data_IF_688522083012
#
_entry.id   IF_688522083012
#
_cell.length_a   1.000
_cell.length_b   1.000
_cell.length_c   1.000
_cell.angle_alpha   90.00
_cell.angle_beta   90.00
_cell.angle_gamma   90.00
#
_symmetry.space_group_name_H-M   'P 1'
#
loop_
_entity.id
_entity.type
_entity.pdbx_description
1 polymer ?
#
# COMPACT_ATOMS: atom_id res chain seq x y z
N UNK A 1 38.82 -48.10 9.72
CA UNK A 1 38.09 -48.21 8.00
C UNK A 1 38.08 -50.31 7.81
N UNK A 2 37.04 -50.58 7.99
CA UNK A 2 36.73 -52.25 7.96
C UNK A 2 35.70 -52.55 6.84
N UNK A 3 35.80 -52.79 5.58
CA UNK A 3 34.93 -52.93 4.58
C UNK A 3 33.82 -54.55 4.86
N UNK A 4 32.77 -54.71 4.93
CA UNK A 4 31.97 -55.78 5.34
C UNK A 4 31.68 -55.52 3.67
N UNK A 5 32.10 -56.90 2.96
CA UNK A 5 31.09 -57.70 1.60
C UNK A 5 30.79 -58.88 2.56
N UNK A 6 29.42 -59.50 2.33
CA UNK A 6 28.73 -60.70 1.03
C UNK A 6 27.56 -60.90 1.36
N UNK A 7 26.34 -60.88 0.46
CA UNK A 7 26.51 -61.71 -0.86
C UNK A 7 25.71 -62.83 0.03
N UNK A 8 24.77 -63.78 -0.12
CA UNK A 8 24.08 -64.10 -1.51
C UNK A 8 22.35 -65.15 -1.14
N UNK A 9 21.67 -64.77 -1.94
CA UNK A 9 20.62 -65.77 -2.80
C UNK A 9 20.00 -66.52 -1.63
N UNK A 10 18.82 -67.00 -2.39
CA UNK A 10 17.96 -68.15 -2.46
C UNK A 10 15.87 -68.02 -2.15
N UNK A 11 15.48 -67.44 -3.33
CA UNK A 11 14.73 -68.00 -4.55
C UNK A 11 13.31 -68.88 -3.65
N UNK A 12 12.61 -68.77 -4.40
CA UNK A 12 11.02 -69.22 -4.34
C UNK A 12 9.94 -69.08 -4.99
N UNK A 13 9.76 -69.96 -5.87
CA UNK A 13 9.21 -69.69 -7.27
C UNK A 13 7.26 -70.32 -7.45
N UNK A 14 6.45 -70.02 -8.01
CA UNK A 14 5.14 -70.58 -8.11
C UNK A 14 4.22 -69.63 -8.25
N UNK A 15 3.63 -68.91 -9.65
CA UNK A 15 3.27 -69.75 -10.78
C UNK A 15 1.53 -70.01 -10.66
N UNK A 16 0.70 -68.94 -11.27
CA UNK A 16 -0.24 -69.48 -12.04
C UNK A 16 -1.50 -68.79 -12.38
N UNK A 17 -2.04 -67.77 -13.39
CA UNK A 17 -2.99 -67.42 -14.26
C UNK A 17 -4.09 -67.19 -13.74
N UNK A 18 -5.17 -66.31 -13.72
CA UNK A 18 -6.16 -66.58 -14.51
C UNK A 18 -6.94 -65.32 -15.41
N UNK A 19 -7.16 -65.04 -16.62
CA UNK A 19 -7.45 -63.93 -17.32
C UNK A 19 -9.22 -63.50 -17.14
N UNK A 20 -9.96 -63.12 -17.21
CA UNK A 20 -11.46 -62.51 -15.86
C UNK A 20 -11.75 -60.85 -17.15
N UNK A 21 -12.48 -60.89 -18.02
CA UNK A 21 -12.51 -59.87 -19.40
C UNK A 21 -13.82 -59.02 -18.78
N UNK A 22 -13.68 -57.22 -19.04
CA UNK A 22 -14.51 -56.95 -19.35
C UNK A 22 -15.47 -56.30 -17.84
N UNK A 23 -15.05 -54.97 -17.76
CA UNK A 23 -16.11 -54.42 -17.15
C UNK A 23 -15.60 -52.30 -17.29
N UNK A 24 -15.78 -51.53 -18.26
CA UNK A 24 -15.33 -49.89 -18.88
C UNK A 24 -16.32 -49.41 -17.18
N UNK A 25 -15.74 -48.56 -16.12
CA UNK A 25 -16.63 -48.32 -15.52
C UNK A 25 -16.27 -46.23 -15.68
N UNK A 26 -17.21 -45.93 -15.74
CA UNK A 26 -16.93 -44.01 -16.30
C UNK A 26 -16.12 -42.86 -15.67
N UNK A 27 -15.83 -42.51 -16.70
CA UNK A 27 -15.10 -40.89 -16.07
C UNK A 27 -16.12 -40.75 -14.92
N UNK A 28 -15.49 -40.16 -13.72
CA UNK A 28 -16.06 -39.69 -12.64
C UNK A 28 -16.27 -37.78 -12.90
N UNK A 29 -16.89 -37.20 -13.85
CA UNK A 29 -17.23 -35.64 -13.87
C UNK A 29 -17.22 -35.24 -12.05
N UNK A 30 -16.05 -35.34 -12.09
CA UNK A 30 -16.04 -34.30 -10.53
C UNK A 30 -16.29 -32.89 -11.05
N UNK A 31 -17.65 -32.04 -10.69
CA UNK A 31 -18.02 -30.53 -10.71
C UNK A 31 -16.86 -29.76 -10.75
N UNK A 32 -17.29 -28.91 -11.52
CA UNK A 32 -16.30 -27.12 -11.34
C UNK A 32 -16.85 -26.81 -10.38
N UNK A 33 -15.53 -26.35 -9.80
CA UNK A 33 -15.06 -25.72 -8.53
C UNK A 33 -15.84 -24.53 -8.89
N UNK A 34 -17.28 -23.98 -9.05
CA UNK A 34 -17.24 -22.94 -9.18
C UNK A 34 -17.30 -22.31 -7.74
N UNK A 35 -16.40 -21.78 -7.42
CA UNK A 35 -16.67 -21.24 -5.79
C UNK A 35 -15.97 -19.62 -5.95
N UNK A 36 -17.17 -18.70 -6.01
CA UNK A 36 -16.73 -17.51 -5.27
C UNK A 36 -15.39 -16.44 -5.74
N UNK A 37 -15.56 -16.09 -7.15
CA UNK A 37 -15.55 -14.45 -7.32
C UNK A 37 -16.11 -13.58 -6.13
N UNK A 38 -16.05 -13.78 -4.91
CA UNK A 38 -16.59 -12.96 -3.55
C UNK A 38 -15.56 -13.23 -2.56
N UNK A 39 -14.19 -12.92 -3.14
CA UNK A 39 -13.53 -12.86 -1.59
C UNK A 39 -11.86 -11.65 -1.62
N UNK A 40 -12.41 -10.87 -2.76
CA UNK A 40 -11.12 -9.87 -3.12
C UNK A 40 -12.13 -8.79 -2.50
N UNK A 41 -12.44 -8.54 -1.48
CA UNK A 41 -13.44 -7.42 -0.66
C UNK A 41 -12.95 -7.52 0.63
N UNK A 42 -11.84 -8.02 1.02
CA UNK A 42 -11.14 -8.23 2.17
C UNK A 42 -10.19 -7.23 2.76
N UNK A 43 -10.41 -6.36 2.96
CA UNK A 43 -9.87 -5.45 4.14
C UNK A 43 -8.55 -4.68 3.32
N UNK A 44 -8.43 -4.03 2.59
CA UNK A 44 -7.47 -3.25 1.57
C UNK A 44 -6.52 -2.29 3.10
N UNK A 45 -5.41 -3.05 3.82
CA UNK A 45 -4.93 -2.41 4.78
C UNK A 45 -4.55 -1.26 4.71
N UNK A 46 -4.63 -0.52 3.68
CA UNK A 46 -4.44 1.33 3.70
C UNK A 46 -6.24 1.75 3.70
N UNK A 47 -7.23 0.74 4.70
CA UNK A 47 -7.90 1.30 5.08
C UNK A 47 -7.51 2.46 6.33
N UNK A 48 -7.17 3.75 5.75
CA UNK A 48 -7.70 4.56 6.18
C UNK A 48 -9.33 4.87 6.24
N UNK A 49 -9.52 5.11 7.23
CA UNK A 49 -11.04 5.62 7.46
C UNK A 49 -12.10 5.92 6.63
N UNK A 50 -12.04 5.78 5.43
CA UNK A 50 -12.73 5.66 4.14
C UNK A 50 -14.22 6.28 4.51
N UNK A 51 -14.56 7.21 4.35
CA UNK A 51 -15.76 7.51 3.94
C UNK A 51 -15.68 8.85 2.85
N UNK A 52 -16.25 8.25 1.77
CA UNK A 52 -16.60 9.22 0.68
C UNK A 52 -15.38 10.53 0.24
N UNK A 53 -14.59 9.64 -1.04
CA UNK A 53 -14.21 10.87 -2.08
C UNK A 53 -15.00 12.25 -2.34
N UNK A 54 -15.92 12.50 -1.55
CA UNK A 54 -16.57 13.39 -2.41
C UNK A 54 -16.15 15.03 -3.11
N UNK A 55 -16.31 14.57 -4.36
CA UNK A 55 -16.12 15.52 -5.13
C UNK A 55 -17.49 16.28 -5.43
N UNK A 56 -17.93 17.38 -5.05
CA UNK A 56 -18.45 18.39 -5.55
C UNK A 56 -18.91 19.00 -4.12
N UNK A 57 -18.81 20.80 -4.41
CA UNK A 57 -19.56 21.97 -4.16
C UNK A 57 -19.77 22.07 -2.55
N UNK A 58 -19.77 23.80 -2.64
CA UNK A 58 -20.58 23.83 -1.40
C UNK A 58 -20.93 24.01 -0.10
N UNK A 59 -20.14 24.20 0.96
CA UNK A 59 -20.62 25.10 2.03
C UNK A 59 -19.50 25.59 3.40
N UNK A 60 -19.22 27.08 4.06
CA UNK A 60 -19.47 27.94 4.75
C UNK A 60 -17.79 27.17 5.50
N UNK A 61 -16.91 28.27 6.62
CA UNK A 61 -15.83 28.33 6.54
C UNK A 61 -14.87 28.25 7.61
N UNK A 62 -13.82 27.21 7.31
CA UNK A 62 -12.82 27.09 7.73
C UNK A 62 -11.62 28.04 7.18
N UNK A 63 -12.05 29.48 8.03
CA UNK A 63 -10.87 30.64 7.64
C UNK A 63 -9.32 30.66 7.64
N UNK A 64 -8.68 29.63 7.28
CA UNK A 64 -7.33 29.60 7.15
C UNK A 64 -6.91 29.05 5.86
N UNK A 65 -8.10 28.43 5.04
CA UNK A 65 -8.07 27.36 3.76
C UNK A 65 -8.05 28.05 2.65
N UNK A 66 -8.91 29.07 2.34
CA UNK A 66 -9.03 30.09 1.54
C UNK A 66 -7.56 30.43 1.12
N UNK A 67 -6.65 30.56 1.33
CA UNK A 67 -5.37 31.52 1.13
C UNK A 67 -4.83 30.30 0.60
N UNK A 68 -4.81 29.01 0.76
CA UNK A 68 -3.64 27.93 0.87
C UNK A 68 -4.70 26.96 -0.80
N UNK A 69 -6.16 27.49 -0.83
CA UNK A 69 -6.56 26.64 -2.02
C UNK A 69 -7.37 26.98 -2.89
N UNK A 70 -6.99 27.08 -4.16
CA UNK A 70 -7.88 27.69 -4.88
C UNK A 70 -9.24 27.74 -5.35
N UNK A 71 -9.71 28.47 -6.36
CA UNK A 71 -11.65 28.12 -6.68
C UNK A 71 -11.65 26.45 -7.20
N UNK A 72 -10.79 25.78 -7.56
CA UNK A 72 -10.80 24.73 -8.64
C UNK A 72 -10.36 23.69 -7.01
N UNK A 73 -10.13 23.74 -6.23
CA UNK A 73 -9.80 22.97 -5.20
C UNK A 73 -8.21 22.42 -5.18
N UNK A 74 -7.14 23.43 -6.11
CA UNK A 74 -6.52 23.04 -6.13
C UNK A 74 -5.32 23.98 -4.78
N UNK A 75 -3.79 23.41 -4.69
CA UNK A 75 -3.00 23.92 -3.92
C UNK A 75 -2.57 25.25 -4.35
N UNK A 76 -3.04 26.36 -3.76
CA UNK A 76 -2.30 28.22 -4.39
C UNK A 76 -0.76 28.23 -4.44
N UNK A 77 -0.23 27.89 -3.30
CA UNK A 77 1.10 27.83 -2.94
C UNK A 77 1.97 26.69 -3.41
N UNK A 78 3.19 27.21 -3.13
CA UNK A 78 3.79 26.04 -3.22
C UNK A 78 4.02 24.86 -1.86
N UNK A 79 4.40 23.98 -1.93
CA UNK A 79 4.62 22.94 -0.76
C UNK A 79 5.68 22.75 -0.57
N UNK A 80 6.66 22.93 0.96
CA UNK A 80 8.04 22.83 1.17
C UNK A 80 7.76 22.10 2.54
N UNK A 81 9.21 21.25 2.40
CA UNK A 81 9.88 20.82 4.12
C UNK A 81 10.03 22.01 5.42
N UNK A 82 8.82 21.97 6.25
CA UNK A 82 9.00 21.86 7.37
C UNK A 82 10.47 22.83 8.21
N UNK A 83 11.70 21.54 7.35
CA UNK A 83 12.83 21.57 8.18
C UNK A 83 13.93 22.21 7.51
N UNK A 84 13.41 21.78 6.18
CA UNK A 84 15.17 22.42 5.27
C UNK A 84 14.20 23.14 4.27
N UNK A 85 12.98 23.62 4.27
CA UNK A 85 12.51 24.01 3.04
C UNK A 85 12.82 23.59 1.81
N UNK A 86 12.95 22.59 1.57
CA UNK A 86 13.20 21.44 0.02
C UNK A 86 11.67 21.35 -0.37
N UNK A 87 11.77 21.66 -1.98
CA UNK A 87 10.17 22.14 -2.12
C UNK A 87 9.26 20.93 -2.76
N UNK A 88 8.14 20.28 -2.21
CA UNK A 88 7.65 19.08 -2.63
C UNK A 88 7.01 19.08 -3.54
N UNK A 89 6.04 20.09 -3.76
CA UNK A 89 5.26 20.39 -5.44
C UNK A 89 5.09 22.03 -5.86
N UNK A 90 4.38 21.94 -6.55
CA UNK A 90 4.65 23.19 -7.00
C UNK A 90 3.33 23.79 -7.42
N UNK A 91 2.74 25.14 -7.24
CA UNK A 91 1.21 25.72 -6.84
C UNK A 91 0.93 24.83 -8.48
N UNK A 92 -0.85 24.95 -7.67
CA UNK A 92 -1.57 24.41 -8.79
C UNK A 92 -1.66 22.82 -9.22
N UNK A 93 -0.75 21.85 -8.69
CA UNK A 93 -0.70 20.85 -8.68
C UNK A 93 -1.18 19.20 -8.30
N UNK A 94 -1.70 20.14 -6.92
CA UNK A 94 -2.26 18.77 -6.31
C UNK A 94 -3.78 19.51 -5.75
N UNK A 95 -4.59 18.66 -5.80
CA UNK A 95 -5.84 18.83 -5.24
C UNK A 95 -6.36 18.52 -3.36
N UNK A 96 -6.87 19.73 -3.16
CA UNK A 96 -7.43 19.68 -1.38
C UNK A 96 -8.22 17.94 -1.26
N UNK A 97 -8.12 17.48 -0.05
CA UNK A 97 -8.60 16.07 -0.01
C UNK A 97 -8.67 16.33 1.69
N UNK A 98 -10.02 15.97 1.82
CA UNK A 98 -10.37 15.73 3.05
C UNK A 98 -10.41 14.30 3.84
N UNK A 99 -9.46 13.40 3.37
CA UNK A 99 -9.95 11.92 3.62
C UNK A 99 -8.58 11.41 5.21
N UNK A 100 -9.42 10.79 6.15
CA UNK A 100 -8.92 11.03 7.45
C UNK A 100 -7.99 9.36 7.15
N UNK A 101 -6.64 10.30 7.74
CA UNK A 101 -5.16 9.25 7.15
C UNK A 101 -4.08 9.42 8.57
N UNK A 102 -3.55 7.96 8.97
CA UNK A 102 -2.86 8.11 10.32
C UNK A 102 -1.54 8.45 9.55
N UNK A 103 -0.99 9.13 9.89
CA UNK A 103 0.65 9.37 10.00
C UNK A 103 1.55 9.39 11.21
N UNK A 104 2.19 8.46 11.30
CA UNK A 104 3.38 8.20 12.15
C UNK A 104 3.98 9.36 12.78
N UNK A 105 4.60 9.67 14.11
CA UNK A 105 5.39 10.98 14.09
C UNK A 105 6.27 11.44 13.57
N UNK A 106 6.80 12.47 12.87
CA UNK A 106 7.64 13.16 12.32
C UNK A 106 9.15 12.49 12.89
N UNK A 107 9.75 11.57 12.18
CA UNK A 107 11.09 11.05 12.55
C UNK A 107 12.13 10.89 11.68
N UNK A 108 13.25 10.43 11.38
CA UNK A 108 14.32 10.35 10.76
C UNK A 108 13.81 8.88 10.09
N UNK A 109 13.92 8.61 8.62
CA UNK A 109 13.83 7.54 7.80
C UNK A 109 13.75 5.90 8.28
N UNK A 110 14.92 5.83 8.87
CA UNK A 110 15.37 4.42 9.90
C UNK A 110 14.64 4.03 10.62
N UNK A 111 14.08 5.02 11.39
CA UNK A 111 12.82 4.73 12.56
C UNK A 111 11.55 4.73 12.36
N UNK A 112 11.24 4.65 10.84
CA UNK A 112 10.26 4.43 10.61
C UNK A 112 9.38 2.81 9.75
N UNK A 113 10.74 1.89 9.82
CA UNK A 113 10.56 0.56 9.30
C UNK A 113 10.28 -0.82 11.00
N UNK A 114 10.37 0.08 12.05
CA UNK A 114 10.42 -1.46 13.35
C UNK A 114 9.49 -1.35 13.42
N UNK A 115 8.31 -0.91 12.99
CA UNK A 115 6.73 -1.65 13.87
C UNK A 115 6.05 -1.55 14.75
N UNK A 116 7.12 -0.85 15.90
CA UNK A 116 6.89 -0.63 17.74
C UNK A 116 5.17 0.65 17.22
N UNK A 117 4.36 0.57 18.08
CA UNK A 117 3.46 1.05 18.06
C UNK A 117 3.57 2.87 17.99
N UNK A 118 3.57 3.16 16.48
CA UNK A 118 4.43 4.68 16.40
C UNK A 118 3.36 5.74 17.02
N UNK A 119 3.62 5.89 18.33
CA UNK A 119 3.03 7.55 17.76
C UNK A 119 2.52 8.48 16.86
N UNK A 120 1.61 9.03 16.59
CA UNK A 120 1.50 9.38 15.78
C UNK A 120 -0.04 10.09 15.68
N UNK A 121 -0.44 10.52 14.43
CA UNK A 121 -1.39 11.55 13.94
C UNK A 121 -2.83 10.89 12.69
N UNK A 122 -4.07 11.60 13.72
CA UNK A 122 -4.76 10.96 12.66
C UNK A 122 -5.30 12.67 11.93
N UNK A 123 -4.67 12.78 10.87
CA UNK A 123 -4.32 14.17 10.23
C UNK A 123 -6.05 13.80 8.92
N UNK A 124 -6.32 15.06 8.62
CA UNK A 124 -7.59 14.73 7.62
C UNK A 124 -7.32 15.58 6.48
N UNK A 125 -6.52 17.13 6.95
CA UNK A 125 -6.05 17.42 5.68
C UNK A 125 -5.14 17.36 5.04
N UNK A 126 -5.15 16.73 3.29
CA UNK A 126 -3.79 16.50 2.69
C UNK A 126 -3.88 17.04 1.49
N UNK A 127 -3.06 17.08 0.27
CA UNK A 127 -3.07 17.68 -0.45
C UNK A 127 -2.87 16.40 -1.46
N UNK A 128 -3.98 15.99 -2.30
CA UNK A 128 -3.83 14.65 -3.33
C UNK A 128 -2.95 14.98 -4.28
N UNK A 129 -2.24 14.30 -4.83
CA UNK A 129 -1.55 13.97 -6.02
C UNK A 129 -1.48 12.74 -6.49
N UNK A 130 -1.74 13.24 -8.06
CA UNK A 130 -2.69 11.92 -8.61
C UNK A 130 -0.92 11.14 -9.41
N UNK A 131 0.54 11.59 -9.62
CA UNK A 131 1.22 11.35 -10.26
C UNK A 131 2.27 11.66 -9.07
N UNK A 132 2.90 10.40 -9.05
CA UNK A 132 4.79 10.56 -8.25
C UNK A 132 5.46 11.23 -9.16
N UNK A 133 5.16 11.76 -10.41
CA UNK A 133 6.21 12.38 -11.38
C UNK A 133 5.83 14.35 -10.99
N UNK A 134 4.80 13.90 -10.44
CA UNK A 134 4.20 15.80 -10.40
C UNK A 134 5.36 16.70 -8.88
N UNK A 135 5.67 15.48 -8.51
CA UNK A 135 6.21 15.91 -6.99
C UNK A 135 8.03 16.11 -7.78
N UNK A 136 8.36 17.67 -7.10
CA UNK A 136 9.75 17.85 -7.21
C UNK A 136 10.46 17.19 -6.53
N UNK A 137 10.77 17.60 -5.49
CA UNK A 137 11.79 16.79 -4.18
C UNK A 137 10.85 15.65 -3.56
N UNK A 138 10.56 14.40 -3.55
CA UNK A 138 9.96 13.92 -2.66
C UNK A 138 10.74 12.50 -2.26
N UNK A 139 10.81 11.46 -1.21
CA UNK A 139 11.52 10.28 -0.82
C UNK A 139 10.30 9.25 -0.86
N UNK A 140 10.34 8.28 -0.91
CA UNK A 140 9.73 7.32 -0.45
C UNK A 140 10.56 6.16 1.13
N UNK A 141 9.88 5.66 1.45
CA UNK A 141 10.07 5.01 2.36
C UNK A 141 10.09 3.55 2.03
N UNK A 142 10.85 2.38 2.81
CA UNK A 142 9.98 1.18 2.82
C UNK A 142 8.83 1.17 3.09
N UNK A 143 8.15 -0.32 2.02
CA UNK A 143 6.91 -0.56 2.59
C UNK A 143 6.44 -1.05 3.69
N UNK A 144 5.44 -0.41 5.04
CA UNK A 144 4.91 -1.16 6.18
C UNK A 144 3.33 -2.02 5.57
N UNK A 145 3.67 -2.66 5.33
CA UNK A 145 2.40 -3.42 4.52
C UNK A 145 2.21 -2.97 3.24
N UNK A 146 0.74 -2.62 3.13
CA UNK A 146 -0.10 -1.61 1.82
C UNK A 146 0.65 -0.61 2.04
N UNK A 147 1.36 0.11 1.93
CA UNK A 147 1.42 1.81 3.00
C UNK A 147 2.95 1.70 2.47
N UNK A 148 3.26 2.81 1.45
CA UNK A 148 3.97 4.06 1.88
C UNK A 148 4.40 5.19 2.09
N UNK A 149 5.39 5.83 3.02
CA UNK A 149 5.63 6.76 3.67
C UNK A 149 5.76 7.69 2.83
N UNK A 150 6.03 8.64 3.06
CA UNK A 150 6.23 10.28 2.03
C UNK A 150 7.27 10.96 2.72
N UNK A 151 8.79 10.94 2.33
CA UNK A 151 9.78 11.90 3.63
C UNK A 151 9.88 13.07 2.39
N UNK A 152 10.51 13.95 3.23
CA UNK A 152 11.32 14.86 2.41
C UNK A 152 12.86 14.05 1.84
N UNK A 153 13.34 14.16 0.32
CA UNK A 153 14.52 14.04 -0.18
C UNK A 153 15.26 14.48 0.30
N UNK A 154 15.73 16.04 0.51
CA UNK A 154 17.08 16.16 1.18
C UNK A 154 17.50 16.28 2.15
N UNK A 155 16.28 16.22 3.68
CA UNK A 155 16.59 16.23 5.15
C UNK A 155 16.01 14.65 5.84
N UNK A 156 15.68 13.59 4.23
CA UNK A 156 14.75 12.40 4.60
C UNK A 156 13.94 12.59 6.31
N UNK A 157 13.14 13.72 6.90
CA UNK A 157 12.81 13.60 7.81
C UNK A 157 11.30 13.60 6.90
N UNK A 158 10.64 12.81 7.71
CA UNK A 158 8.99 12.29 7.78
C UNK A 158 8.65 11.67 8.30
N UNK A 159 6.82 10.89 8.34
CA UNK A 159 6.21 11.24 7.11
C UNK A 159 5.39 12.04 7.15
N UNK A 160 5.91 12.83 5.93
CA UNK A 160 5.17 14.18 5.07
C UNK A 160 3.77 14.25 4.48
N UNK A 161 3.52 12.61 4.26
CA UNK A 161 2.62 12.02 2.97
C UNK A 161 2.10 10.38 3.22
N UNK A 162 1.28 9.89 2.88
CA UNK A 162 1.21 8.34 3.10
C UNK A 162 0.79 8.45 1.10
N UNK A 163 1.16 6.89 1.21
CA UNK A 163 0.70 6.22 -0.60
C UNK A 163 0.20 4.94 -0.04
N UNK A 164 -1.01 4.78 -0.50
CA UNK A 164 -1.06 3.22 -1.13
C UNK A 164 -0.77 2.32 -1.93
N UNK A 165 -0.35 1.44 -1.96
CA UNK A 165 -0.14 0.55 -2.85
C UNK A 165 -0.93 0.33 -3.96
N UNK A 166 -2.03 -0.13 -3.33
CA UNK A 166 -3.41 -0.58 -4.13
C UNK A 166 -4.37 0.46 -5.13
N UNK A 167 -3.94 2.22 -4.79
CA UNK A 167 -4.10 3.00 -5.51
C UNK A 167 -2.71 3.54 -6.07
N UNK A 168 -2.40 3.02 -6.59
CA UNK A 168 -1.20 3.78 -7.54
C UNK A 168 -1.15 5.31 -7.95
N UNK A 169 -2.06 5.91 -8.23
CA UNK A 169 -2.36 7.48 -8.25
C UNK A 169 -3.05 8.13 -7.03
N UNK A 170 -2.96 7.64 -5.82
CA UNK A 170 -3.10 8.53 -4.98
C UNK A 170 -1.64 8.66 -4.00
N UNK A 171 -1.62 9.94 -3.92
CA UNK A 171 -0.64 10.33 -2.68
C UNK A 171 -1.06 11.84 -2.43
N UNK A 172 -1.15 10.92 -0.73
CA UNK A 172 -1.37 12.33 0.03
C UNK A 172 -0.16 13.31 0.79
N UNK A 173 -0.31 14.42 0.70
CA UNK A 173 0.71 14.99 1.35
C UNK A 173 -0.17 15.70 3.09
N UNK A 174 -0.07 15.58 3.83
CA UNK A 174 -0.73 16.50 4.71
C UNK A 174 -0.06 17.40 5.45
N UNK A 175 -0.80 18.58 5.29
CA UNK A 175 -0.91 19.91 5.42
C UNK A 175 0.34 20.20 6.48
N UNK A 176 -0.75 19.56 7.65
CA UNK A 176 0.22 20.16 9.07
C UNK A 176 1.49 19.42 9.60
N UNK A 177 2.62 18.59 7.84
CA UNK A 177 3.58 18.05 8.01
C UNK A 177 4.13 18.73 7.22
N UNK A 178 3.56 20.41 6.09
CA UNK A 178 4.35 20.66 5.17
C UNK A 178 4.31 22.25 5.22
N UNK A 179 5.05 23.28 4.77
CA UNK A 179 4.83 24.70 4.51
C UNK A 179 4.79 25.10 3.54
N UNK A 180 4.00 26.01 3.33
CA UNK A 180 3.70 26.33 2.09
C UNK A 180 3.66 28.22 1.78
N UNK A 181 4.33 28.41 0.69
CA UNK A 181 5.02 29.45 0.09
C UNK A 181 4.31 30.12 -1.06
#
# INVERSE_FOLDING_TARGET
MGRLRSRIQGEGSGRLRRAGVAARSPPRLGKPRQRSSERSRRDSACAAVAEGAVAVAAMEPAEPLNDLVSAEGRNRKAVLCQRCGSRVLQPGTALFSRRQLFLPSMRKKPALADGSNPDGDLLQEHWLVDDMFIFENVGFTKDVGNIKFLVCADCEIGPIGWHCLDDKNSFYVALERVSHE
#
